data_IF_421073711927
#
_entry.id   IF_421073711927
#
_cell.length_a   1.000
_cell.length_b   1.000
_cell.length_c   1.000
_cell.angle_alpha   90.00
_cell.angle_beta   90.00
_cell.angle_gamma   90.00
#
_symmetry.space_group_name_H-M   'P 1'
#
loop_
_entity.id
_entity.type
_entity.pdbx_description
1 polymer ?
#
# COMPACT_ATOMS: atom_id res chain seq x y z
N UNK A 1 -7.37 -10.50 -34.47
CA UNK A 1 -6.11 -9.69 -34.10
C UNK A 1 -6.31 -8.86 -32.68
N UNK A 2 -6.40 -9.46 -31.87
CA UNK A 2 -6.33 -9.15 -30.51
C UNK A 2 -6.18 -10.68 -29.28
N UNK A 3 -5.18 -10.84 -29.44
CA UNK A 3 -4.76 -12.08 -28.43
C UNK A 3 -4.74 -11.07 -27.15
N UNK A 4 -5.91 -11.20 -26.46
CA UNK A 4 -6.31 -10.91 -24.64
C UNK A 4 -4.98 -11.99 -24.07
N UNK A 5 -4.06 -11.67 -23.99
CA UNK A 5 -2.75 -12.68 -23.24
C UNK A 5 -3.65 -12.71 -21.64
N UNK A 6 -4.43 -13.61 -21.64
CA UNK A 6 -4.75 -14.03 -20.40
C UNK A 6 -3.23 -14.48 -19.39
N UNK A 7 -2.81 -12.77 -18.78
CA UNK A 7 -1.49 -13.63 -17.91
C UNK A 7 -1.82 -14.52 -16.58
N UNK A 8 -0.93 -15.71 -17.65
CA UNK A 8 -1.29 -16.79 -16.65
C UNK A 8 -0.97 -16.81 -15.18
N UNK A 9 -1.46 -16.71 -14.61
CA UNK A 9 -1.66 -16.30 -13.54
C UNK A 9 -1.23 -17.67 -12.74
N UNK A 10 -1.23 -18.99 -12.89
CA UNK A 10 -0.61 -20.38 -12.62
C UNK A 10 0.63 -20.21 -12.03
N UNK A 11 1.33 -19.33 -12.95
CA UNK A 11 2.98 -19.19 -12.34
C UNK A 11 3.49 -18.15 -11.40
N UNK A 12 2.87 -17.97 -10.50
CA UNK A 12 3.13 -16.98 -9.31
C UNK A 12 3.23 -17.96 -8.28
N UNK A 13 4.04 -17.64 -7.24
CA UNK A 13 4.03 -18.84 -5.97
C UNK A 13 2.89 -18.55 -5.20
N UNK A 14 2.14 -19.02 -4.42
CA UNK A 14 0.78 -18.97 -3.73
C UNK A 14 0.35 -17.27 -2.88
N UNK A 15 1.21 -16.78 -2.46
CA UNK A 15 1.67 -15.84 -2.14
C UNK A 15 0.86 -14.42 -3.17
N UNK A 16 1.69 -14.10 -3.96
CA UNK A 16 1.40 -13.87 -5.39
C UNK A 16 0.30 -13.56 -5.72
N UNK A 17 -0.45 -14.39 -6.13
CA UNK A 17 -2.05 -15.28 -5.88
C UNK A 17 -3.06 -14.27 -5.16
N UNK A 18 -2.66 -14.44 -3.96
CA UNK A 18 -3.41 -14.22 -3.18
C UNK A 18 -3.23 -12.30 -2.70
N UNK A 19 -1.74 -11.77 -3.28
CA UNK A 19 -1.65 -10.15 -3.14
C UNK A 19 -3.01 -9.95 -4.20
N UNK A 20 -2.82 -10.11 -5.49
CA UNK A 20 -3.46 -9.77 -7.09
C UNK A 20 -5.02 -10.14 -6.38
N UNK A 21 -5.49 -10.03 -5.56
CA UNK A 21 -7.07 -9.98 -5.15
C UNK A 21 -6.61 -8.72 -4.27
N UNK A 22 -6.04 -7.98 -3.86
CA UNK A 22 -5.78 -6.76 -3.03
C UNK A 22 -5.91 -5.33 -4.67
N UNK A 23 -5.06 -5.81 -5.02
CA UNK A 23 -4.86 -4.75 -6.72
C UNK A 23 -6.28 -4.64 -7.18
N UNK A 24 -7.57 -5.66 -7.43
CA UNK A 24 -8.75 -4.94 -7.43
C UNK A 24 -9.17 -3.67 -6.75
N UNK A 25 -9.68 -2.68 -7.16
CA UNK A 25 -9.97 -1.27 -6.79
C UNK A 25 -10.90 -1.75 -6.10
N UNK A 26 -11.82 -2.28 -6.16
CA UNK A 26 -13.03 -2.82 -5.77
C UNK A 26 -13.08 -3.63 -4.10
N UNK A 27 -12.40 -4.69 -4.20
CA UNK A 27 -11.78 -4.83 -2.75
C UNK A 27 -10.57 -3.85 -1.94
N UNK A 28 -10.10 -2.97 -2.47
CA UNK A 28 -9.78 -1.76 -1.59
C UNK A 28 -10.69 -1.04 -0.95
N UNK A 29 -11.13 -0.57 -1.70
CA UNK A 29 -12.85 0.43 -1.04
C UNK A 29 -13.67 -0.63 -0.38
N UNK A 30 -13.63 -1.79 -0.35
CA UNK A 30 -14.78 -2.93 0.92
C UNK A 30 -13.46 -3.02 1.82
N UNK A 31 -12.19 -2.71 1.93
CA UNK A 31 -11.49 -2.70 2.70
C UNK A 31 -11.60 -1.30 3.83
N UNK A 32 -11.44 -0.60 3.12
CA UNK A 32 -11.70 0.93 3.35
C UNK A 32 -13.37 1.52 4.15
N UNK A 33 -14.30 0.95 3.26
CA UNK A 33 -15.56 0.57 4.26
C UNK A 33 -15.83 -0.27 5.42
N UNK A 34 -14.97 -1.01 5.52
CA UNK A 34 -14.72 -2.09 6.42
C UNK A 34 -14.26 -1.52 7.74
N UNK A 35 -13.13 -1.17 7.07
CA UNK A 35 -12.46 -0.24 8.53
C UNK A 35 -12.94 0.68 9.06
N UNK A 36 -14.00 1.89 7.92
CA UNK A 36 -14.89 2.68 8.75
C UNK A 36 -15.89 2.59 9.50
N UNK A 37 -16.48 1.01 8.89
CA UNK A 37 -17.49 0.68 9.77
C UNK A 37 -16.64 0.10 11.26
N UNK A 38 -15.76 -0.55 11.28
CA UNK A 38 -15.30 -0.96 12.55
C UNK A 38 -14.41 0.31 13.48
N UNK A 39 -14.22 1.77 12.91
CA UNK A 39 -14.31 3.23 13.55
C UNK A 39 -15.39 3.35 14.02
N UNK A 40 -17.00 3.29 13.48
CA UNK A 40 -17.80 3.85 13.47
C UNK A 40 -18.57 2.60 14.78
N UNK A 41 -18.04 1.47 15.04
CA UNK A 41 -18.59 0.39 15.95
C UNK A 41 -18.00 1.00 17.05
N UNK A 42 -16.57 0.71 17.31
CA UNK A 42 -15.86 1.61 18.07
C UNK A 42 -16.07 2.54 18.84
N UNK A 43 -16.72 3.75 18.22
CA UNK A 43 -17.39 5.24 18.64
C UNK A 43 -18.27 4.73 19.38
N UNK A 44 -19.36 3.71 18.61
CA UNK A 44 -20.60 3.85 19.35
C UNK A 44 -20.63 3.08 20.77
N UNK A 45 -19.72 2.43 21.03
CA UNK A 45 -18.89 0.98 22.29
C UNK A 45 -18.85 2.27 23.14
N UNK A 46 -17.72 3.27 22.86
CA UNK A 46 -17.03 4.47 23.94
C UNK A 46 -18.52 4.87 24.49
N UNK A 47 -19.55 5.27 23.68
CA UNK A 47 -20.65 5.48 24.15
C UNK A 47 -21.65 5.20 24.97
N UNK A 48 -21.53 3.48 25.00
CA UNK A 48 -21.76 2.52 26.44
C UNK A 48 -21.09 2.55 27.41
N UNK A 49 -20.35 3.29 27.46
CA UNK A 49 -18.76 3.47 28.71
C UNK A 49 -18.36 4.29 29.59
N UNK A 50 -19.67 4.70 30.77
CA UNK A 50 -19.45 5.89 31.61
C UNK A 50 -17.41 5.90 31.47
N UNK A 51 -16.63 6.94 31.40
CA UNK A 51 -15.50 7.67 31.88
C UNK A 51 -15.58 8.05 33.10
N UNK A 52 -15.09 7.65 34.19
CA UNK A 52 -14.45 8.57 35.35
C UNK A 52 -13.20 9.36 34.81
N UNK A 53 -13.55 10.78 35.08
CA UNK A 53 -12.51 11.83 34.58
C UNK A 53 -12.68 12.89 35.08
N UNK A 54 -11.45 13.22 35.32
CA UNK A 54 -10.85 14.27 36.16
C UNK A 54 -10.66 15.52 35.83
N UNK A 55 -10.64 16.05 34.50
CA UNK A 55 -10.63 16.95 33.57
C UNK A 55 -12.25 17.22 33.09
N UNK A 56 -12.72 18.06 33.30
CA UNK A 56 -14.01 18.92 32.88
C UNK A 56 -14.30 18.98 31.38
N UNK A 57 -12.88 18.69 30.42
CA UNK A 57 -13.05 18.24 29.39
C UNK A 57 -13.12 16.68 28.57
N UNK A 58 -12.75 15.94 29.49
CA UNK A 58 -12.86 14.94 28.85
C UNK A 58 -14.32 13.76 29.46
N UNK A 59 -15.31 14.71 30.42
CA UNK A 59 -16.90 14.54 30.54
C UNK A 59 -17.49 14.27 29.00
N UNK A 60 -16.97 14.45 27.90
CA UNK A 60 -18.07 14.74 26.27
C UNK A 60 -17.20 13.41 25.82
N UNK A 61 -19.00 12.86 25.96
CA UNK A 61 -19.05 11.00 25.60
C UNK A 61 -18.38 11.12 24.24
N UNK A 62 -17.58 9.68 23.85
CA UNK A 62 -16.76 9.60 22.51
C UNK A 62 -15.72 10.34 22.44
N UNK A 63 -14.55 11.43 23.08
CA UNK A 63 -13.62 12.61 23.10
C UNK A 63 -12.39 11.56 22.61
N UNK A 64 -12.07 9.87 23.72
CA UNK A 64 -10.79 9.69 22.66
C UNK A 64 -11.43 8.82 21.81
N UNK A 65 -12.44 8.39 21.14
CA UNK A 65 -12.36 7.69 20.29
C UNK A 65 -12.49 8.50 19.14
N UNK A 66 -13.46 9.66 18.97
CA UNK A 66 -13.07 10.81 18.28
C UNK A 66 -11.19 11.46 18.37
N UNK A 67 -10.48 11.46 19.36
CA UNK A 67 -9.15 11.73 19.26
C UNK A 67 -8.66 10.56 18.65
N UNK A 68 -8.41 9.00 18.64
CA UNK A 68 -8.28 8.02 18.31
C UNK A 68 -7.85 8.10 16.47
N UNK A 69 -9.51 7.87 16.22
CA UNK A 69 -9.26 8.27 14.87
C UNK A 69 -8.51 9.72 13.93
N UNK A 70 -8.70 10.36 15.01
CA UNK A 70 -7.76 11.82 14.42
C UNK A 70 -6.66 11.43 14.40
N UNK A 71 -6.02 11.15 16.05
CA UNK A 71 -4.28 10.96 15.67
C UNK A 71 -4.08 9.41 14.01
N UNK A 72 -4.87 8.32 14.18
CA UNK A 72 -4.88 7.44 13.51
C UNK A 72 -4.88 8.10 11.75
N UNK A 73 -5.83 8.48 11.48
CA UNK A 73 -5.79 9.47 10.11
C UNK A 73 -4.51 10.70 10.23
N UNK A 74 -4.36 11.00 10.82
CA UNK A 74 -2.91 11.92 10.49
C UNK A 74 -1.62 11.53 10.34
N UNK A 75 -1.86 10.02 10.82
CA UNK A 75 -0.14 9.62 10.95
C UNK A 75 0.13 8.71 9.64
N UNK A 76 -1.09 8.66 9.21
CA UNK A 76 -1.48 7.82 7.17
C UNK A 76 -1.32 8.93 6.64
N UNK A 77 -1.86 10.22 6.95
CA UNK A 77 -1.59 11.38 5.78
C UNK A 77 -0.07 11.73 5.84
N UNK A 78 0.52 11.66 7.15
CA UNK A 78 2.17 11.91 6.98
C UNK A 78 2.68 10.92 6.73
N UNK A 79 2.54 9.64 7.02
CA UNK A 79 3.12 8.77 5.90
C UNK A 79 2.96 9.17 4.18
N UNK A 80 1.59 8.99 3.92
CA UNK A 80 1.74 9.89 2.49
C UNK A 80 2.99 11.28 2.29
N UNK A 81 3.06 11.76 3.01
CA UNK A 81 3.70 12.94 2.86
C UNK A 81 4.74 12.76 2.74
N UNK A 82 5.30 11.52 3.50
CA UNK A 82 6.58 11.40 3.17
C UNK A 82 6.96 10.39 2.38
N UNK A 83 6.13 10.08 1.35
CA UNK A 83 6.05 9.17 0.54
C UNK A 83 6.52 9.62 -0.91
N UNK A 84 5.63 10.90 -0.21
CA UNK A 84 6.35 12.47 -1.79
C UNK A 84 7.94 12.42 -1.61
N UNK A 85 7.89 12.79 -0.56
CA UNK A 85 9.37 13.58 -0.16
C UNK A 85 10.29 12.30 -0.93
N UNK A 86 10.05 11.43 -0.25
CA UNK A 86 10.72 9.85 -0.70
C UNK A 86 11.17 9.47 -1.79
N UNK A 87 9.85 9.40 -2.72
CA UNK A 87 9.57 8.95 -4.03
C UNK A 87 10.70 9.55 -5.16
N UNK A 88 11.67 8.74 -6.20
CA UNK A 88 12.47 9.20 -7.08
C UNK A 88 12.01 8.78 -8.01
N UNK A 89 12.91 9.44 -9.16
CA UNK A 89 12.48 9.19 -10.52
C UNK A 89 13.22 8.15 -11.18
N UNK A 90 12.55 7.18 -12.04
CA UNK A 90 12.96 5.58 -12.16
C UNK A 90 14.31 5.71 -12.80
N UNK A 91 14.63 6.53 -13.45
CA UNK A 91 15.25 7.04 -14.05
C UNK A 91 16.64 7.49 -13.39
N UNK A 92 16.50 7.22 -12.08
CA UNK A 92 17.58 8.21 -10.82
C UNK A 92 18.90 7.67 -11.04
N UNK A 93 19.01 5.88 -11.10
CA UNK A 93 19.66 5.42 -11.04
C UNK A 93 20.81 4.81 -12.24
N UNK A 94 20.03 4.51 -13.59
CA UNK A 94 20.42 4.37 -15.03
C UNK A 94 21.26 5.07 -15.30
N UNK A 95 21.97 6.28 -15.10
CA UNK A 95 23.20 6.70 -15.82
C UNK A 95 24.40 5.54 -14.91
N UNK A 96 24.01 4.88 -13.84
CA UNK A 96 25.07 4.69 -12.85
C UNK A 96 24.84 3.13 -12.59
N UNK A 97 24.35 2.11 -13.38
CA UNK A 97 23.67 0.74 -13.61
C UNK A 97 24.41 0.29 -14.19
N UNK A 98 24.86 -1.23 -13.98
CA UNK A 98 25.68 -1.92 -14.86
C UNK A 98 25.14 -2.58 -16.03
N UNK A 99 23.95 -2.19 -16.38
CA UNK A 99 23.07 -2.94 -17.86
C UNK A 99 22.95 -1.39 -18.63
N UNK A 100 23.77 -0.30 -18.01
CA UNK A 100 24.50 0.71 -19.31
C UNK A 100 25.79 0.76 -19.51
N UNK A 101 26.69 -0.09 -18.96
CA UNK A 101 28.07 0.10 -19.15
C UNK A 101 28.03 -1.16 -20.60
N UNK A 102 29.12 -1.09 -21.38
CA UNK A 102 29.33 -1.62 -22.65
C UNK A 102 29.87 -2.54 -22.30
N UNK A 103 29.14 -3.99 -22.80
CA UNK A 103 29.29 -5.18 -22.47
C UNK A 103 31.02 -5.92 -23.04
N UNK A 104 31.90 -6.31 -22.36
CA UNK A 104 32.71 -6.47 -22.87
C UNK A 104 32.84 -7.90 -23.92
N UNK A 105 33.19 -7.09 -25.31
CA UNK A 105 32.94 -7.98 -26.50
C UNK A 105 34.13 -9.69 -26.40
N UNK A 106 34.71 -9.67 -25.15
CA UNK A 106 35.89 -10.88 -25.22
C UNK A 106 34.97 -11.71 -24.55
N UNK A 107 33.76 -11.43 -24.09
CA UNK A 107 33.41 -12.39 -23.04
C UNK A 107 31.63 -12.84 -23.81
N UNK A 108 31.59 -12.64 -25.11
CA UNK A 108 30.20 -12.50 -25.75
C UNK A 108 30.50 -13.81 -26.92
N UNK A 109 30.15 -14.54 -26.28
CA UNK A 109 29.85 -16.45 -26.98
C UNK A 109 28.97 -16.20 -27.80
N UNK A 110 29.12 -15.34 -29.32
CA UNK A 110 28.51 -15.26 -29.97
C UNK A 110 28.00 -16.44 -30.77
N UNK A 111 26.97 -17.31 -30.70
CA UNK A 111 26.73 -18.66 -31.38
C UNK A 111 26.30 -17.79 -32.78
N UNK A 112 26.73 -18.10 -34.05
CA UNK A 112 26.32 -18.07 -34.93
C UNK A 112 24.88 -19.30 -35.31
N UNK A 113 23.66 -18.87 -35.10
CA UNK A 113 22.84 -20.00 -35.71
C UNK A 113 22.83 -19.44 -37.01
N UNK A 114 23.32 -19.59 -38.14
CA UNK A 114 22.69 -20.02 -39.81
C UNK A 114 21.49 -20.59 -39.44
N UNK A 115 21.00 -20.49 -40.52
CA UNK A 115 19.08 -20.73 -41.02
C UNK A 115 19.03 -22.65 -40.81
#
# INVERSE_FOLDING_TARGET
>A
MSQDKHEDTDAFPWLGRRLLWLDNRRNVNRIVYALYGLCAALFLADFFYHKHVYLGVEELPGFYAVYGFVMCAMLVICAKAMRVILMRREDYYAPRDVEAEEYPEDQLDRAEHDA
#
